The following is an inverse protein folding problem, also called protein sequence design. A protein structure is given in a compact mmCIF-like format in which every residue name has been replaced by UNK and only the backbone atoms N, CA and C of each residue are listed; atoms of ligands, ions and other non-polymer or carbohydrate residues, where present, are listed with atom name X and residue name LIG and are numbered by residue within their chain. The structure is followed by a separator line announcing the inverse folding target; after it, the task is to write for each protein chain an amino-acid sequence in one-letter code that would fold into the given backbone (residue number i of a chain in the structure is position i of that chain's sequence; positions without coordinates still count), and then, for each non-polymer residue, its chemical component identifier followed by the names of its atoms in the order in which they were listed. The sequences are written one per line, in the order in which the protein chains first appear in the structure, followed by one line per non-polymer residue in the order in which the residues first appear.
data_IF_491118665789
#
_entry.id   IF_491118665789
#
_cell.length_a   1.000
_cell.length_b   1.000
_cell.length_c   1.000
_cell.angle_alpha   90.00
_cell.angle_beta   90.00
_cell.angle_gamma   90.00
#
_symmetry.space_group_name_H-M   'P 1'
#
loop_
_entity.id
_entity.type
_entity.pdbx_description
1 polymer ?
#
# COMPACT_ATOMS: atom_id res chain seq x y z
N UNK A 1 6.27 11.28 -31.94
CA UNK A 1 7.29 11.16 -30.20
C UNK A 1 7.76 9.81 -30.48
N UNK A 2 9.43 9.82 -31.01
CA UNK A 2 9.74 8.83 -31.13
C UNK A 2 10.63 8.37 -29.79
N UNK A 3 10.58 6.91 -29.55
CA UNK A 3 11.09 6.41 -28.50
C UNK A 3 12.45 6.93 -28.38
N UNK A 4 13.37 7.43 -28.40
CA UNK A 4 14.81 7.71 -28.38
C UNK A 4 15.14 7.09 -26.93
N UNK A 5 16.16 5.82 -27.70
CA UNK A 5 16.95 5.14 -26.34
C UNK A 5 18.41 5.65 -26.41
N UNK A 6 18.41 6.04 -24.64
CA UNK A 6 19.85 6.22 -25.05
C UNK A 6 20.55 5.35 -24.19
N UNK A 7 22.05 5.39 -24.52
CA UNK A 7 22.98 4.60 -24.02
C UNK A 7 23.71 4.96 -22.40
N UNK A 8 23.51 4.34 -21.41
CA UNK A 8 24.11 4.91 -20.61
C UNK A 8 24.72 3.33 -19.41
N UNK A 9 25.63 3.65 -18.49
CA UNK A 9 26.49 2.75 -18.03
C UNK A 9 25.62 2.53 -16.30
N UNK A 10 24.87 1.43 -15.99
CA UNK A 10 24.05 1.32 -14.94
C UNK A 10 25.15 1.49 -13.86
N UNK A 11 25.11 1.78 -12.53
CA UNK A 11 25.79 1.81 -11.34
C UNK A 11 25.49 0.99 -10.50
N UNK A 12 25.01 0.09 -10.93
CA UNK A 12 24.49 -1.37 -9.62
C UNK A 12 25.41 -2.29 -10.48
N UNK A 13 25.23 -2.84 -11.94
CA UNK A 13 25.91 -3.35 -12.41
C UNK A 13 27.11 -3.46 -13.25
N UNK A 14 27.74 -1.67 -13.43
CA UNK A 14 28.55 -0.93 -14.66
C UNK A 14 28.26 -2.05 -15.86
N UNK A 15 27.34 -2.25 -16.05
CA UNK A 15 27.49 -2.63 -17.58
C UNK A 15 26.50 -1.66 -18.18
N UNK A 16 27.08 -1.34 -19.75
CA UNK A 16 26.07 -0.65 -20.80
C UNK A 16 25.08 -1.01 -21.31
N UNK A 17 23.64 -0.20 -21.11
CA UNK A 17 22.68 -0.37 -21.11
C UNK A 17 22.11 0.65 -22.16
N UNK A 18 20.59 0.41 -22.64
CA UNK A 18 19.56 0.95 -23.52
C UNK A 18 18.57 1.34 -22.57
N UNK A 19 18.47 2.87 -22.37
CA UNK A 19 17.05 3.30 -21.30
C UNK A 19 16.36 4.57 -22.25
N UNK A 20 15.00 4.64 -21.44
CA UNK A 20 14.11 5.35 -22.63
C UNK A 20 14.14 6.47 -21.96
N UNK A 21 15.16 7.39 -21.37
CA UNK A 21 15.30 8.57 -20.56
C UNK A 21 16.89 8.85 -20.15
N UNK A 22 16.67 10.57 -20.87
CA UNK A 22 18.25 10.88 -21.24
C UNK A 22 19.27 10.84 -19.34
N UNK A 23 20.29 10.22 -19.54
CA UNK A 23 21.07 10.23 -18.23
C UNK A 23 21.51 11.86 -17.95
N UNK A 24 21.39 12.41 -16.49
CA UNK A 24 21.53 13.59 -16.11
C UNK A 24 22.47 13.41 -15.24
N UNK A 25 24.06 13.87 -15.11
CA UNK A 25 24.52 14.01 -14.11
C UNK A 25 23.80 14.79 -12.53
N UNK A 26 23.85 13.52 -11.77
CA UNK A 26 23.37 13.29 -10.45
C UNK A 26 22.61 12.83 -9.82
N UNK A 27 22.14 12.49 -11.09
CA UNK A 27 21.18 10.98 -10.74
C UNK A 27 21.59 9.46 -11.13
N UNK A 28 21.74 8.60 -10.27
CA UNK A 28 22.41 6.95 -11.19
C UNK A 28 21.67 7.01 -11.91
N UNK A 29 22.23 5.98 -12.59
CA UNK A 29 21.56 4.90 -13.87
C UNK A 29 21.53 3.53 -13.43
N UNK A 30 20.41 2.93 -14.13
CA UNK A 30 20.03 1.70 -13.67
C UNK A 30 19.69 0.84 -14.48
N UNK A 31 20.04 -0.11 -15.37
CA UNK A 31 19.61 -1.20 -16.04
C UNK A 31 18.01 -1.52 -15.49
N UNK A 32 17.17 -2.27 -17.01
CA UNK A 32 15.84 -2.06 -16.17
C UNK A 32 16.21 -3.67 -15.44
N UNK A 33 16.91 -4.41 -15.35
CA UNK A 33 17.12 -5.38 -14.96
C UNK A 33 17.61 -5.19 -13.22
N UNK A 34 18.04 -3.99 -13.23
CA UNK A 34 18.71 -3.79 -11.57
C UNK A 34 17.51 -3.10 -11.35
N UNK A 35 16.58 -2.09 -12.18
CA UNK A 35 15.60 -1.41 -11.65
C UNK A 35 14.53 -2.18 -11.00
N UNK A 36 14.45 -3.50 -11.76
CA UNK A 36 12.89 -4.45 -11.93
C UNK A 36 13.60 -5.27 -10.14
N UNK A 37 14.59 -5.31 -9.73
CA UNK A 37 15.52 -6.26 -8.81
C UNK A 37 15.03 -5.35 -7.55
N UNK A 38 15.47 -3.77 -7.79
CA UNK A 38 15.10 -2.62 -6.67
C UNK A 38 13.74 -2.70 -6.42
N UNK A 39 12.59 -3.18 -7.04
CA UNK A 39 10.89 -3.38 -7.32
C UNK A 39 10.40 -4.57 -6.50
N UNK A 40 11.49 -5.46 -6.78
CA UNK A 40 10.70 -7.18 -6.12
C UNK A 40 10.76 -7.14 -4.25
N UNK A 41 11.84 -6.23 -3.75
CA UNK A 41 11.19 -5.97 -2.12
C UNK A 41 9.84 -5.16 -1.80
N UNK A 42 9.55 -4.66 -2.71
CA UNK A 42 8.12 -4.15 -2.92
C UNK A 42 6.76 -4.37 -3.56
N UNK A 43 7.08 -5.70 -4.44
CA UNK A 43 6.59 -6.81 -5.53
C UNK A 43 5.85 -7.95 -4.58
N UNK A 44 5.56 -7.79 -3.26
CA UNK A 44 4.59 -8.34 -1.91
C UNK A 44 3.41 -8.10 -2.80
N UNK A 45 2.55 -7.83 -3.95
CA UNK A 45 1.26 -7.65 -3.67
C UNK A 45 0.65 -9.04 -3.46
N UNK A 46 0.52 -9.34 -2.23
CA UNK A 46 -0.81 -10.10 -1.62
C UNK A 46 -1.40 -9.38 -1.83
N UNK A 47 -2.89 -10.00 -1.94
CA UNK A 47 -4.39 -9.86 -1.69
C UNK A 47 -4.85 -10.02 -0.58
N UNK A 48 -4.23 -9.72 0.52
CA UNK A 48 -3.93 -9.30 1.96
C UNK A 48 -4.85 -8.38 1.96
N UNK A 49 -6.44 -8.57 2.33
CA UNK A 49 -7.50 -7.49 2.97
C UNK A 49 -6.70 -7.61 4.89
N UNK A 50 -5.17 -6.80 4.84
CA UNK A 50 -4.87 -6.49 6.49
C UNK A 50 -5.27 -5.35 6.83
N UNK A 51 -6.02 -5.13 7.62
CA UNK A 51 -6.09 -3.33 8.28
C UNK A 51 -4.86 -3.62 9.05
N UNK A 52 -3.27 -2.80 8.09
CA UNK A 52 -2.60 -3.08 8.83
C UNK A 52 -1.67 -1.75 8.60
N UNK A 53 -2.33 -0.58 8.01
CA UNK A 53 -1.39 0.74 8.18
C UNK A 53 -1.16 0.90 9.87
N UNK A 54 -0.19 1.47 10.26
CA UNK A 54 0.09 2.07 12.23
C UNK A 54 -0.84 3.24 11.93
N UNK A 55 -2.28 2.50 12.74
CA UNK A 55 -2.57 3.84 12.90
C UNK A 55 -3.11 2.96 14.59
N UNK A 56 -2.59 3.56 15.71
CA UNK A 56 -3.07 3.18 17.11
C UNK A 56 -4.70 3.22 16.99
N UNK A 57 -5.21 1.31 16.33
CA UNK A 57 -6.31 1.15 16.46
C UNK A 57 -6.84 1.15 17.92
N UNK A 58 -7.36 2.23 18.35
CA UNK A 58 -7.95 2.08 19.53
C UNK A 58 -9.96 1.49 19.04
N UNK A 59 -9.63 0.54 19.91
CA UNK A 59 -10.65 -0.73 19.92
C UNK A 59 -11.93 0.23 21.18
N UNK A 60 -13.04 0.35 20.43
CA UNK A 60 -13.90 1.32 21.56
C UNK A 60 -14.73 0.05 21.75
N UNK A 61 -15.21 -0.30 23.05
CA UNK A 61 -16.30 -1.23 23.62
C UNK A 61 -17.41 -0.42 23.55
N UNK A 62 -18.41 -1.12 23.13
CA UNK A 62 -20.20 -0.74 22.82
C UNK A 62 -20.74 -1.47 23.09
N UNK A 63 -21.91 -1.67 22.80
CA UNK A 63 -23.07 -2.18 23.10
C UNK A 63 -23.74 -2.18 21.42
N UNK A 64 -24.19 -3.11 21.06
CA UNK A 64 -25.08 -3.26 19.54
C UNK A 64 -26.51 -2.83 20.05
N UNK A 65 -26.98 -1.78 19.38
CA UNK A 65 -28.35 -1.10 19.78
C UNK A 65 -29.29 -2.00 19.10
N UNK A 66 -29.48 -3.02 18.36
CA UNK A 66 -30.07 -4.18 17.40
C UNK A 66 -30.22 -5.05 18.57
N UNK A 67 -29.28 -5.89 18.74
CA UNK A 67 -28.97 -7.51 19.31
C UNK A 67 -28.49 -6.97 21.21
N UNK A 68 -28.06 -5.82 21.66
CA UNK A 68 -27.88 -5.56 22.74
C UNK A 68 -26.56 -6.28 23.66
N UNK A 69 -25.85 -6.88 22.43
CA UNK A 69 -24.09 -7.85 22.99
C UNK A 69 -23.34 -6.55 22.86
N UNK A 70 -22.42 -7.04 24.06
CA UNK A 70 -21.00 -5.96 23.77
C UNK A 70 -20.60 -6.03 22.53
N UNK A 71 -19.75 -5.41 21.79
CA UNK A 71 -18.86 -5.68 20.57
C UNK A 71 -17.63 -4.71 20.77
N UNK A 72 -16.64 -4.57 19.79
CA UNK A 72 -15.17 -3.81 19.86
C UNK A 72 -15.82 -3.35 18.44
N UNK A 73 -15.39 -2.16 18.03
CA UNK A 73 -15.50 -1.44 17.39
C UNK A 73 -14.21 -0.08 16.67
N UNK A 74 -13.83 -0.47 15.74
CA UNK A 74 -12.25 0.06 15.60
C UNK A 74 -12.40 2.32 15.26
N UNK A 75 -14.10 2.46 15.21
CA UNK A 75 -14.05 3.71 15.35
C UNK A 75 -14.67 4.48 16.38
N UNK A 76 -13.95 5.92 16.87
CA UNK A 76 -15.27 6.29 18.12
C UNK A 76 -16.21 6.65 17.80
N UNK A 77 -17.64 5.87 18.77
CA UNK A 77 -19.05 6.16 18.88
C UNK A 77 -19.07 7.99 18.88
N UNK A 78 -19.95 8.36 17.55
CA UNK A 78 -20.66 9.06 17.75
C UNK A 78 -22.15 9.61 18.27
N UNK A 79 -22.52 10.52 18.89
CA UNK A 79 -24.09 10.49 19.41
C UNK A 79 -24.88 11.18 17.84
N UNK A 80 -25.55 10.40 17.82
CA UNK A 80 -26.77 10.09 16.85
C UNK A 80 -26.97 9.08 16.19
N UNK A 81 -25.80 7.96 16.19
CA UNK A 81 -26.00 7.13 15.20
C UNK A 81 -26.15 5.29 16.06
N UNK A 82 -26.71 4.58 15.63
CA UNK A 82 -26.76 3.55 16.74
C UNK A 82 -25.56 2.56 16.23
N UNK A 83 -24.74 1.89 17.43
CA UNK A 83 -23.83 1.24 16.97
C UNK A 83 -23.91 -0.01 16.80
N UNK A 84 -23.59 -1.18 15.70
CA UNK A 84 -24.36 -2.51 15.05
C UNK A 84 -23.39 -3.00 15.44
N UNK A 85 -23.12 -4.31 15.79
CA UNK A 85 -22.19 -5.27 15.52
C UNK A 85 -22.02 -5.95 14.58
N UNK A 86 -21.40 -6.61 13.86
CA UNK A 86 -20.51 -6.99 12.49
C UNK A 86 -21.46 -8.04 11.85
N UNK A 87 -22.45 -8.53 13.09
CA UNK A 87 -23.44 -9.02 12.22
C UNK A 87 -24.79 -8.93 12.50
N UNK A 88 -25.34 -8.16 12.93
CA UNK A 88 -26.33 -6.86 12.61
C UNK A 88 -26.07 -6.33 11.34
N UNK A 89 -24.96 -5.60 11.15
CA UNK A 89 -24.47 -4.83 10.30
C UNK A 89 -24.53 -5.68 9.09
N UNK A 90 -24.16 -6.64 9.21
CA UNK A 90 -24.31 -7.39 7.32
C UNK A 90 -25.40 -8.04 7.23
N UNK A 91 -26.32 -8.34 8.37
CA UNK A 91 -27.67 -8.78 8.04
C UNK A 91 -28.85 -7.87 7.88
N UNK A 92 -28.54 -6.27 7.71
CA UNK A 92 -29.30 -5.13 7.28
C UNK A 92 -28.77 -5.08 5.97
#
# INVERSE_FOLDING_TARGET
MEREMFKATCSECNEECEIPFNPTEGRPVKCDACFKKGRDNHRGGGRDRGFGGNRERRDFNVVCADCGRATTVPFKPTQGKPVLCRDCFKGK
#
